data_IF_832175645306
#
_entry.id   IF_832175645306
#
_cell.length_a   1.000
_cell.length_b   1.000
_cell.length_c   1.000
_cell.angle_alpha   90.00
_cell.angle_beta   90.00
_cell.angle_gamma   90.00
#
_symmetry.space_group_name_H-M   'P 1'
#
loop_
_entity.id
_entity.type
_entity.pdbx_description
1 polymer ?
#
# COMPACT_ATOMS: atom_id res chain seq x y z
N UNK A 1 28.40 -24.73 -29.06
CA UNK A 1 27.47 -23.89 -28.95
C UNK A 1 26.29 -23.65 -28.22
N UNK A 2 26.29 -22.86 -27.36
CA UNK A 2 25.30 -22.91 -26.26
C UNK A 2 24.45 -21.81 -26.47
N UNK A 3 22.98 -22.40 -26.43
CA UNK A 3 21.96 -21.61 -26.65
C UNK A 3 21.53 -21.16 -25.36
N UNK A 4 21.98 -19.88 -24.86
CA UNK A 4 21.84 -19.05 -23.48
C UNK A 4 20.43 -18.02 -24.44
N UNK A 5 19.11 -18.43 -24.38
CA UNK A 5 18.31 -17.11 -24.64
C UNK A 5 16.68 -18.07 -24.39
N UNK A 6 16.27 -18.47 -23.57
CA UNK A 6 15.13 -19.14 -23.31
C UNK A 6 14.23 -17.87 -22.59
N UNK A 7 14.69 -16.92 -22.42
CA UNK A 7 14.02 -15.93 -20.96
C UNK A 7 13.26 -14.85 -21.59
N UNK A 8 12.63 -15.45 -23.04
CA UNK A 8 11.27 -14.10 -23.56
C UNK A 8 10.48 -14.94 -24.51
N UNK A 9 9.84 -15.57 -24.19
CA UNK A 9 8.77 -16.30 -24.57
C UNK A 9 7.72 -14.88 -23.81
N UNK A 10 7.27 -14.01 -24.67
CA UNK A 10 6.06 -13.14 -23.76
C UNK A 10 5.08 -13.76 -23.15
N UNK A 11 5.20 -13.41 -22.03
CA UNK A 11 4.20 -14.00 -20.82
C UNK A 11 2.49 -13.28 -21.51
N UNK A 12 1.96 -14.23 -21.66
CA UNK A 12 0.41 -13.46 -22.28
C UNK A 12 0.19 -13.11 -20.94
N UNK A 13 -1.22 -11.69 -21.50
CA UNK A 13 -1.84 -10.83 -20.77
C UNK A 13 -2.45 -11.75 -19.34
N UNK A 14 -2.84 -12.83 -19.48
CA UNK A 14 -3.55 -13.56 -18.54
C UNK A 14 -3.08 -14.10 -17.50
N UNK A 15 -1.83 -14.84 -18.12
CA UNK A 15 -1.26 -15.23 -17.24
C UNK A 15 -0.54 -14.30 -16.25
N UNK A 16 0.38 -12.81 -17.15
CA UNK A 16 0.94 -12.04 -16.05
C UNK A 16 -0.18 -10.94 -15.19
N UNK A 17 -1.48 -11.20 -15.34
CA UNK A 17 -2.62 -10.77 -14.27
C UNK A 17 -3.01 -11.71 -13.31
N UNK A 18 -3.03 -13.25 -13.88
CA UNK A 18 -2.93 -13.94 -12.88
C UNK A 18 -1.52 -14.01 -11.85
N UNK A 19 -1.18 -13.68 -12.07
CA UNK A 19 0.58 -13.69 -11.45
C UNK A 19 0.34 -12.27 -10.49
N UNK A 20 -0.04 -11.28 -10.87
CA UNK A 20 -0.29 -9.92 -10.31
C UNK A 20 -1.30 -9.96 -9.04
N UNK A 21 -2.44 -11.00 -9.49
CA UNK A 21 -3.73 -10.97 -8.79
C UNK A 21 -2.87 -12.22 -7.46
N UNK A 22 -2.35 -13.14 -7.63
CA UNK A 22 -1.74 -13.89 -6.63
C UNK A 22 -0.66 -13.07 -5.62
N UNK A 23 0.46 -12.45 -6.31
CA UNK A 23 1.11 -11.61 -6.03
C UNK A 23 0.71 -10.61 -4.58
N UNK A 24 -0.50 -10.24 -4.85
CA UNK A 24 -1.44 -8.89 -4.27
C UNK A 24 -2.49 -9.54 -3.21
N UNK A 25 -2.70 -10.96 -3.18
CA UNK A 25 -3.35 -11.40 -2.19
C UNK A 25 -2.28 -11.75 -1.24
N UNK A 26 -1.18 -12.38 -1.77
CA UNK A 26 -0.26 -12.81 -0.59
C UNK A 26 0.25 -11.99 0.01
N UNK A 27 0.97 -10.50 -0.53
CA UNK A 27 1.35 -9.27 -0.19
C UNK A 27 0.55 -8.54 0.80
N UNK A 28 -1.33 -8.79 0.79
CA UNK A 28 -1.98 -8.32 1.60
C UNK A 28 -2.52 -9.45 2.96
N UNK A 29 -2.25 -10.45 2.17
CA UNK A 29 -2.26 -11.29 3.79
C UNK A 29 -1.01 -10.99 4.71
N UNK A 30 0.31 -10.68 4.16
CA UNK A 30 1.81 -10.83 4.87
C UNK A 30 1.44 -9.12 5.57
N UNK A 31 1.14 -8.37 4.91
CA UNK A 31 1.24 -6.93 5.16
C UNK A 31 -0.24 -6.75 6.33
N UNK A 32 -1.11 -7.52 6.11
CA UNK A 32 -2.37 -7.63 7.16
C UNK A 32 -1.64 -8.11 8.65
N UNK A 33 -1.33 -8.88 8.34
CA UNK A 33 -0.03 -9.67 9.75
C UNK A 33 0.45 -8.67 10.24
N UNK A 34 1.66 -8.20 9.76
CA UNK A 34 2.88 -7.26 10.15
C UNK A 34 2.09 -5.80 10.17
N UNK A 35 0.33 -5.21 10.29
CA UNK A 35 -0.14 -4.27 10.75
C UNK A 35 -0.33 -4.54 12.18
N UNK A 36 0.68 -4.76 12.60
CA UNK A 36 1.28 -4.58 14.00
C UNK A 36 0.37 -2.81 14.59
N UNK A 37 -0.15 -3.30 16.35
CA UNK A 37 -1.27 -1.76 16.39
C UNK A 37 0.17 -0.52 16.58
N UNK A 38 -0.04 0.22 15.93
CA UNK A 38 1.14 1.35 16.28
C UNK A 38 1.81 1.69 17.40
N UNK A 39 3.36 1.77 17.66
CA UNK A 39 3.76 2.21 18.63
C UNK A 39 2.94 3.34 19.19
N UNK A 40 2.54 3.19 20.43
CA UNK A 40 1.67 4.51 21.22
C UNK A 40 1.98 5.40 21.11
N UNK A 41 3.75 5.69 20.78
CA UNK A 41 4.06 7.14 19.98
C UNK A 41 3.86 8.06 18.76
N UNK A 42 3.54 6.61 18.48
CA UNK A 42 3.10 7.35 16.40
C UNK A 42 1.21 7.17 16.56
N UNK A 43 0.72 6.67 16.97
CA UNK A 43 -1.05 6.68 17.07
C UNK A 43 -0.93 7.76 17.61
N UNK A 44 -0.07 8.47 19.29
CA UNK A 44 -0.66 10.03 19.42
C UNK A 44 -0.17 11.29 18.38
N UNK A 45 0.59 10.71 17.61
CA UNK A 45 1.50 11.46 16.57
C UNK A 45 0.26 11.63 15.57
N UNK A 46 -0.10 10.37 15.38
CA UNK A 46 -1.60 10.29 13.89
C UNK A 46 -2.95 11.20 14.56
N UNK A 47 -3.11 10.75 15.66
CA UNK A 47 -4.04 11.84 16.26
C UNK A 47 -3.75 13.35 16.46
N UNK A 48 -2.80 13.81 16.62
CA UNK A 48 -2.36 14.70 16.78
C UNK A 48 -2.87 15.77 15.36
N UNK A 49 -2.26 14.90 14.64
CA UNK A 49 -2.44 15.44 12.81
C UNK A 49 -3.57 15.65 12.34
N UNK A 50 -4.71 14.88 13.18
CA UNK A 50 -5.64 14.37 12.76
C UNK A 50 -6.41 15.72 12.96
N UNK A 51 -6.14 15.78 14.13
CA UNK A 51 -7.04 16.90 15.37
C UNK A 51 -6.64 18.49 14.29
N UNK A 52 -5.31 18.45 14.41
CA UNK A 52 -4.87 19.59 13.22
C UNK A 52 -5.68 19.73 11.82
N UNK A 53 -5.81 19.13 10.81
CA UNK A 53 -6.16 18.79 9.68
C UNK A 53 -7.94 19.19 9.75
N UNK A 54 -8.75 18.60 11.03
CA UNK A 54 -9.88 18.71 11.30
C UNK A 54 -10.16 20.29 11.88
N UNK A 55 -8.80 20.97 12.40
CA UNK A 55 -8.75 22.61 13.13
C UNK A 55 -8.85 23.43 11.79
N UNK A 56 -8.04 23.00 10.40
CA UNK A 56 -7.94 23.54 9.64
C UNK A 56 -9.05 23.52 8.76
N UNK A 57 -10.09 22.90 8.63
CA UNK A 57 -11.28 22.31 7.93
C UNK A 57 -12.27 23.44 8.46
N UNK A 58 -12.04 23.56 9.81
CA UNK A 58 -12.87 24.36 10.63
C UNK A 58 -12.63 25.64 10.22
N UNK A 59 -11.22 26.15 10.79
CA UNK A 59 -10.98 27.62 10.42
C UNK A 59 -10.82 28.13 8.98
N UNK A 60 -11.11 27.17 7.84
CA UNK A 60 -11.81 27.82 6.33
C UNK A 60 -12.87 27.90 6.44
N UNK A 61 -14.38 26.65 7.12
CA UNK A 61 -14.91 27.27 6.98
C UNK A 61 -15.57 28.71 8.13
N UNK A 62 -15.05 28.78 9.10
CA UNK A 62 -15.21 29.86 10.08
C UNK A 62 -14.97 31.35 9.19
N UNK A 63 -14.14 31.40 8.15
CA UNK A 63 -13.76 32.71 7.71
C UNK A 63 -14.05 32.41 6.64
N UNK A 64 -15.50 32.52 6.11
CA UNK A 64 -16.20 32.18 4.90
C UNK A 64 -17.33 32.80 5.32
#
# INVERSE_FOLDING_TARGET
MEPTNRISDPIDHKTARSICDEVGDRLQQNLSREALPLPPYLERLVDELLKQERHAIDGVAAAR
#
